data_IF_473891677451
#
_entry.id   IF_473891677451
#
_cell.length_a   1.000
_cell.length_b   1.000
_cell.length_c   1.000
_cell.angle_alpha   90.00
_cell.angle_beta   90.00
_cell.angle_gamma   90.00
#
_symmetry.space_group_name_H-M   'P 1'
#
loop_
_entity.id
_entity.type
_entity.pdbx_description
1 polymer ?
#
# COMPACT_ATOMS: atom_id res chain seq x y z
N UNK A 1 -18.31 18.14 7.44
CA UNK A 1 -18.24 17.16 6.37
C UNK A 1 -18.63 15.70 7.11
N UNK A 2 -19.36 14.69 6.83
CA UNK A 2 -19.76 13.54 7.66
C UNK A 2 -19.63 12.68 6.47
N UNK A 3 -18.34 11.91 6.76
CA UNK A 3 -17.80 10.86 5.86
C UNK A 3 -18.68 9.48 6.48
N UNK A 4 -19.52 8.71 5.41
CA UNK A 4 -20.13 7.86 5.92
C UNK A 4 -19.00 6.89 5.55
N UNK A 5 -18.24 6.47 6.00
CA UNK A 5 -17.43 5.31 6.37
C UNK A 5 -18.06 3.98 5.95
N UNK A 6 -18.91 3.49 5.44
CA UNK A 6 -19.86 2.03 4.77
C UNK A 6 -19.23 1.01 6.03
N UNK A 7 -19.88 1.05 7.55
CA UNK A 7 -19.77 0.14 8.41
C UNK A 7 -18.22 -0.22 8.57
N UNK A 8 -17.50 1.38 8.65
CA UNK A 8 -15.85 1.13 9.57
C UNK A 8 -16.34 2.02 10.83
N UNK A 9 -16.48 1.44 11.90
CA UNK A 9 -16.08 1.91 13.28
C UNK A 9 -14.70 2.97 13.21
N UNK A 10 -14.75 4.20 13.73
CA UNK A 10 -13.75 5.42 14.18
C UNK A 10 -12.62 4.59 14.40
N UNK A 11 -12.88 3.76 15.79
CA UNK A 11 -12.07 3.07 16.36
C UNK A 11 -10.76 1.87 15.03
N UNK A 12 -11.26 1.45 14.21
CA UNK A 12 -10.86 0.47 13.28
C UNK A 12 -10.26 1.68 12.03
N UNK A 13 -10.96 2.92 11.91
CA UNK A 13 -10.29 4.17 10.80
C UNK A 13 -9.00 4.45 11.50
N UNK A 14 -8.61 4.50 12.92
CA UNK A 14 -7.84 5.40 13.26
C UNK A 14 -7.24 4.14 13.48
N UNK A 15 -7.24 2.80 13.94
CA UNK A 15 -6.23 1.76 13.51
C UNK A 15 -5.40 1.70 12.70
N UNK A 16 -5.81 2.23 11.30
CA UNK A 16 -5.21 2.02 9.96
C UNK A 16 -4.54 3.17 9.83
N UNK A 17 -4.76 4.60 9.92
CA UNK A 17 -4.14 5.71 10.20
C UNK A 17 -2.66 5.38 10.51
N UNK A 18 -2.98 4.79 12.21
CA UNK A 18 -1.36 4.54 13.42
C UNK A 18 -0.94 3.68 12.19
N UNK A 19 -1.39 2.50 11.72
CA UNK A 19 -0.61 1.27 11.36
C UNK A 19 0.11 2.32 10.14
N UNK A 20 -0.57 3.08 8.92
CA UNK A 20 0.18 3.90 8.09
C UNK A 20 0.79 5.07 8.19
N UNK A 21 1.20 5.72 9.36
CA UNK A 21 1.97 6.56 9.87
C UNK A 21 3.33 5.72 10.34
N UNK A 22 2.86 4.79 11.40
CA UNK A 22 4.11 4.07 11.95
C UNK A 22 5.12 3.43 10.99
N UNK A 23 3.90 2.95 10.23
CA UNK A 23 5.30 2.23 9.15
C UNK A 23 5.94 3.41 8.23
N UNK A 24 4.91 4.68 8.32
CA UNK A 24 5.83 5.38 7.15
C UNK A 24 7.28 6.10 7.92
N UNK A 25 6.86 6.20 8.83
CA UNK A 25 8.28 6.97 10.03
C UNK A 25 8.76 6.01 9.99
N UNK A 26 8.88 4.35 10.34
CA UNK A 26 9.80 3.60 10.25
C UNK A 26 10.51 3.33 9.01
N UNK A 27 9.81 3.24 7.90
CA UNK A 27 11.00 3.32 6.74
C UNK A 27 11.53 4.62 6.48
N UNK A 28 11.04 5.85 6.36
CA UNK A 28 11.98 6.72 7.18
C UNK A 28 13.54 6.43 7.77
N UNK A 29 12.82 6.32 9.38
CA UNK A 29 14.21 6.08 9.89
C UNK A 29 15.29 5.00 9.30
N UNK A 30 15.27 4.60 8.39
CA UNK A 30 15.50 3.26 7.73
C UNK A 30 16.60 3.83 6.58
N UNK A 31 16.28 4.90 5.88
CA UNK A 31 16.53 5.46 4.28
C UNK A 31 17.51 7.11 5.16
N UNK A 32 17.86 7.25 6.33
CA UNK A 32 18.75 8.22 6.85
C UNK A 32 19.89 8.48 6.08
N UNK A 33 20.56 7.45 5.33
CA UNK A 33 21.32 7.92 4.91
C UNK A 33 21.20 8.46 3.26
N UNK A 34 20.14 8.31 3.07
CA UNK A 34 19.69 8.91 1.81
C UNK A 34 18.13 9.81 1.74
N UNK A 35 17.83 9.91 2.63
CA UNK A 35 16.53 10.49 2.94
C UNK A 35 15.68 11.05 1.28
N UNK A 36 14.85 10.39 1.22
CA UNK A 36 13.55 10.63 -0.55
C UNK A 36 13.18 11.99 -0.33
N UNK A 37 13.46 12.63 -1.55
CA UNK A 37 13.35 13.65 -1.82
C UNK A 37 11.98 14.21 -1.59
N UNK A 38 10.94 13.52 -1.77
CA UNK A 38 9.33 13.61 -1.36
C UNK A 38 9.11 12.58 -0.01
N UNK A 39 8.86 13.67 0.95
CA UNK A 39 8.20 13.80 2.67
C UNK A 39 6.93 13.11 2.79
N UNK A 40 6.73 12.92 1.25
CA UNK A 40 4.67 12.09 1.49
C UNK A 40 4.24 11.32 0.28
N UNK A 41 2.75 11.15 0.19
CA UNK A 41 2.16 10.47 -0.90
C UNK A 41 0.72 10.44 0.01
N UNK A 42 -0.06 9.80 -1.05
CA UNK A 42 -1.37 9.30 -0.96
C UNK A 42 -1.56 7.90 -0.83
N UNK A 43 -2.21 7.31 0.57
CA UNK A 43 -2.35 6.34 0.65
C UNK A 43 -3.99 6.51 0.30
N UNK A 44 -4.05 4.69 0.05
CA UNK A 44 -5.89 4.61 -0.38
C UNK A 44 -5.56 3.04 0.17
N UNK A 45 -7.02 2.59 0.89
CA UNK A 45 -7.85 1.25 1.15
C UNK A 45 -9.26 1.44 0.15
N UNK A 46 -9.10 0.16 -0.24
CA UNK A 46 -10.28 -0.75 -1.59
C UNK A 46 -10.74 -1.59 -0.41
N UNK A 47 -11.89 -1.93 -0.57
CA UNK A 47 -12.81 -3.01 -0.66
C UNK A 47 -12.42 -4.18 -1.25
N UNK A 48 -11.78 -5.06 -0.93
CA UNK A 48 -11.12 -6.43 -2.17
C UNK A 48 -11.81 -7.07 -2.37
N UNK A 49 -13.29 -7.34 -2.23
CA UNK A 49 -14.48 -7.80 -2.63
C UNK A 49 -15.44 -6.65 -4.04
N UNK A 50 -15.97 -5.52 -3.51
CA UNK A 50 -16.63 -4.56 -4.60
C UNK A 50 -15.65 -3.65 -5.09
N UNK A 51 -14.16 -3.14 -4.83
CA UNK A 51 -13.48 -2.44 -5.55
C UNK A 51 -13.54 -1.04 -5.47
N UNK A 52 -14.20 -0.62 -4.07
CA UNK A 52 -14.84 0.82 -3.36
C UNK A 52 -13.71 0.94 -2.78
N UNK A 53 -13.65 2.37 -3.17
CA UNK A 53 -12.79 3.13 -1.97
C UNK A 53 -13.09 3.42 -0.31
N UNK A 54 -12.23 2.93 0.22
CA UNK A 54 -13.01 3.75 1.46
C UNK A 54 -12.19 4.08 2.05
N UNK A 55 -10.98 4.50 1.81
CA UNK A 55 -9.91 5.64 2.55
C UNK A 55 -9.16 5.91 1.28
N UNK A 56 -8.99 7.48 1.15
CA UNK A 56 -8.07 7.74 0.00
C UNK A 56 -7.30 9.03 0.89
N UNK A 57 -6.49 9.39 1.37
CA UNK A 57 -5.72 10.39 2.37
C UNK A 57 -4.17 10.71 1.88
N UNK A 58 -3.93 12.21 2.33
CA UNK A 58 -2.27 12.33 2.03
C UNK A 58 -1.78 11.91 3.55
N UNK A 59 -0.67 11.60 3.23
CA UNK A 59 -0.02 10.67 4.07
C UNK A 59 1.52 11.94 4.37
N UNK A 60 1.94 12.47 5.28
CA UNK A 60 2.96 13.31 5.31
C UNK A 60 3.07 14.59 3.95
N UNK A 61 4.40 15.19 3.38
CA UNK A 61 4.14 16.39 2.93
C UNK A 61 4.42 16.24 1.53
N UNK A 62 3.33 16.79 0.65
CA UNK A 62 2.96 16.49 -0.82
C UNK A 62 3.00 17.80 -1.24
N UNK A 63 4.11 18.20 -2.32
CA UNK A 63 3.94 19.36 -3.50
C UNK A 63 2.60 19.75 -4.22
N UNK A 64 2.00 20.85 -3.66
CA UNK A 64 0.62 21.06 -4.64
C UNK A 64 0.43 20.68 -5.65
N UNK A 65 1.51 20.83 -6.16
CA UNK A 65 1.64 20.87 -8.22
C UNK A 65 1.48 19.23 -8.24
N UNK A 66 1.71 18.13 -7.47
CA UNK A 66 1.91 16.48 -7.58
C UNK A 66 0.39 16.26 -6.49
N UNK A 67 0.03 16.84 -5.83
CA UNK A 67 -1.28 15.86 -4.90
C UNK A 67 -2.12 15.39 -5.72
N UNK A 68 -2.56 15.99 -7.10
CA UNK A 68 -3.34 15.22 -7.84
C UNK A 68 -2.95 13.65 -8.10
N UNK A 69 -1.95 14.23 -9.24
CA UNK A 69 -1.15 13.02 -10.04
C UNK A 69 -1.14 11.75 -8.97
N UNK A 70 -0.33 12.32 -7.60
CA UNK A 70 -0.04 11.17 -7.02
C UNK A 70 -1.50 10.55 -6.14
N UNK A 71 -2.63 11.15 -6.21
CA UNK A 71 -3.34 10.86 -5.71
C UNK A 71 -4.39 9.55 -6.69
N UNK A 72 -4.37 10.22 -7.98
CA UNK A 72 -4.83 9.16 -8.99
C UNK A 72 -4.23 8.09 -8.91
N UNK A 73 -2.86 8.42 -8.71
CA UNK A 73 -1.43 7.15 -9.04
C UNK A 73 -1.44 6.26 -7.80
N UNK A 74 -2.04 6.88 -7.42
CA UNK A 74 -2.59 5.76 -5.60
C UNK A 74 -3.44 4.95 -6.21
N UNK A 75 -4.78 5.52 -6.44
CA UNK A 75 -5.66 4.98 -6.43
C UNK A 75 -6.00 4.00 -7.73
N UNK A 76 -5.22 4.38 -9.16
CA UNK A 76 -5.13 3.72 -10.13
C UNK A 76 -4.01 2.08 -9.84
N UNK A 77 -3.00 1.93 -9.13
CA UNK A 77 -2.45 1.34 -8.34
C UNK A 77 -3.81 0.13 -8.28
N UNK A 78 -4.38 0.44 -6.79
CA UNK A 78 -5.60 0.04 -6.42
C UNK A 78 -6.44 -0.77 -7.24
N UNK A 79 -6.65 -0.23 -8.52
CA UNK A 79 -7.83 -0.89 -9.35
C UNK A 79 -7.45 -1.67 -9.88
N UNK A 80 -6.17 -1.37 -10.27
CA UNK A 80 -5.51 -2.54 -11.47
C UNK A 80 -5.11 -3.63 -10.81
N UNK A 81 -4.52 -3.92 -9.29
CA UNK A 81 -4.43 -5.13 -8.28
C UNK A 81 -5.80 -5.36 -8.36
N UNK A 82 -6.60 -4.75 -8.04
CA UNK A 82 -8.24 -5.19 -7.65
C UNK A 82 -8.34 -6.05 -9.35
N UNK A 83 -8.78 -5.38 -10.62
CA UNK A 83 -9.02 -6.24 -11.52
C UNK A 83 -8.26 -7.59 -11.95
N UNK A 84 -7.10 -7.10 -11.66
CA UNK A 84 -5.92 -8.60 -11.53
C UNK A 84 -6.37 -10.05 -10.69
N UNK A 85 -6.75 -9.35 -9.39
CA UNK A 85 -6.68 -10.15 -8.30
C UNK A 85 -8.08 -11.32 -8.17
N UNK A 86 -8.98 -10.62 -8.97
CA UNK A 86 -10.17 -11.28 -9.15
C UNK A 86 -10.60 -12.08 -10.71
N UNK A 87 -9.35 -12.02 -11.35
CA UNK A 87 -8.87 -13.00 -12.63
C UNK A 87 -9.11 -14.55 -12.20
N UNK A 88 -8.71 -15.15 -12.49
CA UNK A 88 -8.58 -16.78 -12.92
C UNK A 88 -7.26 -16.70 -11.79
N UNK A 89 -7.73 -18.03 -11.43
CA UNK A 89 -6.36 -18.25 -10.06
C UNK A 89 -5.28 -18.62 -10.59
N UNK A 90 -4.59 -18.71 -12.07
CA UNK A 90 -3.35 -18.59 -12.39
C UNK A 90 -3.00 -17.23 -12.90
N UNK A 91 -4.01 -16.08 -12.49
CA UNK A 91 -3.21 -15.00 -13.18
C UNK A 91 -3.57 -14.18 -11.52
N UNK A 92 -3.72 -14.65 -10.35
CA UNK A 92 -4.03 -13.52 -9.34
C UNK A 92 -3.03 -12.97 -8.94
N UNK A 93 -2.97 -11.77 -8.85
CA UNK A 93 -1.80 -10.88 -8.40
C UNK A 93 -2.13 -10.45 -6.94
N UNK A 94 -0.66 -10.88 -5.77
CA UNK A 94 -0.91 -10.21 -4.62
C UNK A 94 -0.54 -8.33 -4.55
N UNK A 95 0.43 -8.51 -5.67
CA UNK A 95 1.00 -7.00 -5.60
C UNK A 95 0.63 -6.27 -7.40
N UNK A 96 0.72 -5.19 -6.85
CA UNK A 96 0.48 -4.40 -8.59
C UNK A 96 1.56 -4.50 -9.00
N UNK A 97 3.02 -4.55 -8.42
CA UNK A 97 4.02 -4.76 -9.57
C UNK A 97 4.47 -5.79 -10.18
N UNK A 98 3.52 -6.81 -9.91
CA UNK A 98 2.94 -7.65 -11.28
C UNK A 98 2.56 -7.67 -12.13
N UNK A 99 1.43 -6.25 -12.63
CA UNK A 99 1.33 -5.71 -13.46
C UNK A 99 1.97 -4.87 -13.57
N UNK A 100 3.39 -4.76 -13.38
CA UNK A 100 3.87 -3.14 -13.66
C UNK A 100 4.45 -2.83 -15.40
N UNK A 101 4.24 -2.16 -16.13
CA UNK A 101 4.43 -1.59 -17.07
C UNK A 101 4.65 -0.43 -17.51
N UNK A 102 6.15 0.17 -17.57
CA UNK A 102 6.73 1.40 -17.68
C UNK A 102 6.44 1.85 -19.17
N UNK A 103 6.30 1.60 -19.82
CA UNK A 103 5.60 1.87 -21.27
C UNK A 103 4.03 2.16 -21.14
N UNK A 104 3.16 2.01 -20.46
CA UNK A 104 2.20 2.55 -19.64
C UNK A 104 2.35 3.55 -18.64
N UNK A 105 3.18 3.61 -17.89
CA UNK A 105 3.13 4.49 -16.70
C UNK A 105 2.74 3.38 -15.65
N UNK A 106 2.69 2.25 -15.87
CA UNK A 106 2.05 1.43 -14.63
C UNK A 106 3.38 1.26 -13.46
N UNK A 107 3.09 1.69 -12.55
CA UNK A 107 4.01 0.95 -11.36
C UNK A 107 3.61 0.49 -9.99
N UNK A 108 4.22 -0.48 -9.53
CA UNK A 108 3.67 -1.09 -8.16
C UNK A 108 3.66 0.50 -7.07
N UNK A 109 3.28 -0.91 -5.42
CA UNK A 109 2.73 0.19 -4.95
C UNK A 109 1.57 0.20 -4.16
N UNK A 110 1.12 -1.48 -4.73
CA UNK A 110 -0.39 -1.72 -4.08
C UNK A 110 -0.45 -2.97 -3.97
N UNK A 111 -1.00 -3.63 -2.50
CA UNK A 111 -0.61 -4.85 -2.05
C UNK A 111 -2.06 -5.45 -1.38
N UNK A 112 -2.55 -6.78 -2.16
CA UNK A 112 -3.75 -7.70 -0.95
C UNK A 112 -3.04 -7.42 0.41
N UNK A 113 -4.26 -7.60 1.22
CA UNK A 113 -4.17 -7.89 2.78
C UNK A 113 -5.35 -8.44 2.95
N UNK A 114 -5.17 -9.32 3.69
CA UNK A 114 -7.08 -10.09 4.04
C UNK A 114 -6.71 -10.28 5.52
N UNK A 115 -7.90 -9.33 6.47
CA UNK A 115 -8.35 -8.94 7.51
C UNK A 115 -9.16 -10.73 7.82
N UNK A 116 -8.83 -11.57 8.40
CA UNK A 116 -9.97 -12.91 8.53
C UNK A 116 -10.03 -13.97 7.29
N UNK A 117 -11.31 -13.32 6.82
CA UNK A 117 -12.24 -13.80 5.62
C UNK A 117 -11.83 -12.66 4.32
N UNK A 118 -11.94 -11.19 4.87
CA UNK A 118 -12.39 -10.37 4.06
C UNK A 118 -10.68 -9.96 3.44
N UNK A 119 -11.07 -9.79 2.00
CA UNK A 119 -9.51 -8.70 1.23
C UNK A 119 -9.65 -7.69 1.32
N UNK A 120 -8.94 -6.98 1.68
CA UNK A 120 -8.50 -5.40 1.06
C UNK A 120 -7.67 -5.49 0.50
N UNK A 121 -6.94 -3.90 -0.42
CA UNK A 121 -6.38 -3.64 -1.08
C UNK A 121 -5.74 -2.46 -0.53
N UNK A 122 -4.68 -2.51 -0.10
CA UNK A 122 -3.67 -1.04 0.19
C UNK A 122 -2.73 -0.86 -1.15
N UNK A 123 -2.98 0.35 -1.03
CA UNK A 123 -2.20 0.88 -2.41
C UNK A 123 -1.25 2.58 -1.61
N UNK A 124 -0.06 3.06 -2.51
CA UNK A 124 0.40 4.13 -1.98
C UNK A 124 0.99 4.65 -3.21
N UNK A 125 1.54 6.17 -2.91
CA UNK A 125 2.51 6.65 -4.43
C UNK A 125 2.65 8.06 -3.45
N UNK A 126 4.17 7.82 -3.56
CA UNK A 126 4.79 8.91 -3.48
C UNK A 126 6.89 8.69 -2.92
N UNK A 127 6.82 7.60 -2.29
CA UNK A 127 8.21 7.49 -2.27
C UNK A 127 9.08 6.72 -3.04
N UNK A 128 8.91 6.47 -4.00
CA UNK A 128 9.17 5.10 -5.34
C UNK A 128 8.54 4.05 -4.96
N UNK A 129 8.66 2.92 -6.32
CA UNK A 129 8.26 1.94 -6.48
C UNK A 129 8.38 1.18 -4.97
N UNK A 130 9.47 0.82 -5.16
CA UNK A 130 10.06 -0.15 -3.98
C UNK A 130 9.29 0.29 -2.46
N UNK A 131 9.59 1.62 -2.09
CA UNK A 131 9.13 2.33 -0.94
C UNK A 131 7.79 2.04 -0.86
N UNK A 132 7.11 2.56 -2.07
CA UNK A 132 5.63 2.33 -1.61
C UNK A 132 4.83 0.83 -1.30
N UNK A 133 5.84 -0.35 -1.57
CA UNK A 133 5.16 -1.49 -1.93
C UNK A 133 5.88 -2.05 -0.72
N UNK A 134 6.87 -1.53 0.06
CA UNK A 134 7.42 -2.05 1.29
C UNK A 134 6.77 -1.43 2.71
N UNK A 135 6.13 0.00 2.42
CA UNK A 135 4.91 0.60 3.08
C UNK A 135 4.11 -0.20 2.94
N UNK A 136 3.27 -0.29 2.14
CA UNK A 136 2.11 -1.59 2.29
C UNK A 136 2.49 -2.59 2.66
N UNK A 137 3.18 -3.25 2.19
CA UNK A 137 3.61 -4.60 2.98
C UNK A 137 3.91 -4.23 4.60
N UNK A 138 4.76 -3.25 5.27
CA UNK A 138 4.83 -2.90 6.63
C UNK A 138 3.41 -2.57 7.21
N UNK A 139 2.53 -1.82 6.65
CA UNK A 139 1.38 -1.70 7.14
C UNK A 139 0.13 -2.89 7.37
N UNK A 140 0.43 -3.70 5.97
CA UNK A 140 -0.70 -5.07 5.94
C UNK A 140 -0.09 -6.14 7.26
N UNK A 141 1.22 -6.11 7.74
CA UNK A 141 1.84 -6.65 8.86
C UNK A 141 1.54 -5.64 10.19
N UNK A 142 1.55 -4.41 10.44
CA UNK A 142 0.93 -3.74 12.02
C UNK A 142 -0.22 -4.43 11.70
N UNK A 143 -1.43 -4.24 10.64
CA UNK A 143 -3.00 -5.00 10.96
C UNK A 143 -3.04 -5.79 11.18
N UNK A 144 -1.87 -6.57 11.18
CA UNK A 144 -2.11 -8.78 11.14
C UNK A 144 -2.99 -8.78 10.27
N UNK A 145 -3.20 -7.92 8.79
CA UNK A 145 -3.88 -8.61 7.91
C UNK A 145 -2.81 -8.71 6.82
N UNK A 146 -1.74 -9.30 6.86
CA UNK A 146 -1.35 -10.18 6.24
C UNK A 146 -0.32 -11.07 6.74
N UNK A 147 0.09 -12.35 6.32
CA UNK A 147 0.64 -13.31 7.00
C UNK A 147 2.32 -13.16 6.31
N UNK A 148 3.61 -13.36 7.39
CA UNK A 148 4.85 -13.11 7.21
C UNK A 148 5.07 -13.76 5.78
N UNK A 149 4.20 -15.28 5.45
CA UNK A 149 4.76 -16.36 4.39
C UNK A 149 4.20 -14.93 3.25
N UNK A 150 2.94 -14.59 3.17
CA UNK A 150 2.90 -13.64 1.94
C UNK A 150 3.45 -12.54 1.89
N UNK A 151 4.07 -11.83 2.79
CA UNK A 151 4.79 -11.04 2.65
C UNK A 151 6.46 -11.19 2.19
N UNK A 152 6.69 -12.00 2.52
CA UNK A 152 8.33 -13.10 1.92
C UNK A 152 7.55 -13.11 0.52
N UNK A 153 6.64 -13.65 0.30
CA UNK A 153 6.43 -13.60 -1.91
C UNK A 153 6.85 -12.81 -2.27
N UNK A 154 6.15 -11.65 -1.83
CA UNK A 154 5.99 -10.42 -2.52
C UNK A 154 7.39 -9.82 -2.23
N UNK A 155 8.36 -10.10 -1.48
CA UNK A 155 9.18 -9.63 -1.10
C UNK A 155 10.57 -10.33 -1.93
N UNK A 156 10.29 -11.45 -2.33
CA UNK A 156 10.96 -12.54 -3.14
C UNK A 156 10.84 -12.43 -5.06
N UNK A 157 9.30 -11.41 -5.05
CA UNK A 157 9.11 -11.47 -6.52
C UNK A 157 10.03 -10.72 -7.26
N UNK A 158 10.83 -9.79 -6.20
CA UNK A 158 10.87 -8.28 -6.57
C UNK A 158 12.30 -7.75 -6.06
N UNK A 159 13.45 -8.60 -5.44
CA UNK A 159 14.56 -9.06 -5.69
C UNK A 159 15.52 -7.72 -4.86
N UNK A 160 14.35 -6.71 -3.94
CA UNK A 160 14.45 -5.24 -3.48
C UNK A 160 14.19 -5.40 -2.03
N UNK A 161 14.66 -4.45 -1.69
CA UNK A 161 14.67 -3.50 -0.53
C UNK A 161 13.70 -3.69 0.84
N UNK A 162 12.16 -4.49 0.08
CA UNK A 162 11.83 -4.84 1.03
C UNK A 162 12.05 -6.01 2.03
N UNK A 163 13.20 -7.04 1.89
CA UNK A 163 13.57 -7.37 2.58
C UNK A 163 14.33 -7.05 3.98
N UNK A 164 14.48 -6.10 3.94
CA UNK A 164 15.57 -5.09 4.81
C UNK A 164 14.54 -4.66 6.14
N UNK A 165 13.35 -4.32 5.42
CA UNK A 165 11.93 -3.58 5.94
C UNK A 165 11.38 -4.40 6.45
N UNK A 166 11.34 -5.93 6.10
CA UNK A 166 10.47 -7.44 6.93
C UNK A 166 11.38 -7.72 7.51
N UNK A 167 12.21 -7.48 7.69
CA UNK A 167 13.81 -7.94 9.06
C UNK A 167 13.46 -7.16 10.66
N UNK A 168 13.00 -6.46 10.19
CA UNK A 168 12.93 -4.79 11.36
C UNK A 168 11.48 -4.91 11.61
N UNK A 169 10.69 -4.29 10.55
CA UNK A 169 9.60 -4.50 11.30
C UNK A 169 8.72 -5.68 12.33
N UNK A 170 9.22 -6.95 11.98
CA UNK A 170 8.76 -8.24 12.00
C UNK A 170 9.42 -8.37 13.61
N UNK A 171 10.92 -8.34 13.69
CA UNK A 171 11.32 -8.14 14.98
C UNK A 171 11.16 -7.55 15.86
#
# INVERSE_FOLDING_TARGET
MHFNFGGFDTSALYGILDAVEKSFIALFDLDLQNPPLNRGGFFSLRDGKTGDILIAIQVGEVPQKERMKRYHLSLEKGDRLFRTWHKSRIERHISSSESRNLAQNKFGGAVIAIEGKYPYILSFDGLGEESDEALMVATALKLKWMSASMAREIATAYKNTTVRILQKVIA
#
